data_IF_917579728248
#
_entry.id   IF_917579728248
#
_cell.length_a   1.000
_cell.length_b   1.000
_cell.length_c   1.000
_cell.angle_alpha   90.00
_cell.angle_beta   90.00
_cell.angle_gamma   90.00
#
_symmetry.space_group_name_H-M   'P 1'
#
loop_
_entity.id
_entity.type
_entity.pdbx_description
1 polymer ?
#
# COMPACT_ATOMS: atom_id res chain seq x y z
N UNK A 1 -38.75 -39.40 21.30
CA UNK A 1 -38.37 -41.07 22.23
C UNK A 1 -36.67 -40.23 22.54
N UNK A 2 -36.91 -40.41 23.73
CA UNK A 2 -34.93 -40.28 24.90
C UNK A 2 -34.21 -40.04 24.42
N UNK A 3 -34.41 -38.77 24.92
CA UNK A 3 -32.96 -38.07 25.12
C UNK A 3 -31.60 -39.05 26.34
N UNK A 4 -30.83 -38.98 25.52
CA UNK A 4 -29.94 -39.66 26.68
C UNK A 4 -28.50 -38.58 26.95
N UNK A 5 -28.65 -37.07 27.99
CA UNK A 5 -27.26 -37.08 27.96
C UNK A 5 -26.36 -37.47 28.91
N UNK A 6 -25.29 -37.69 28.24
CA UNK A 6 -23.83 -37.74 29.08
C UNK A 6 -22.95 -36.74 29.44
N UNK A 7 -23.13 -36.20 30.81
CA UNK A 7 -22.21 -35.56 31.73
C UNK A 7 -20.60 -36.01 31.56
N UNK A 8 -19.57 -35.13 30.89
CA UNK A 8 -18.60 -35.52 31.08
C UNK A 8 -17.96 -34.43 32.58
N UNK A 9 -17.30 -35.34 33.17
CA UNK A 9 -16.59 -34.51 34.62
C UNK A 9 -15.57 -34.13 34.25
N UNK A 10 -15.13 -32.84 34.46
CA UNK A 10 -13.39 -32.20 34.44
C UNK A 10 -12.68 -32.17 35.34
N UNK A 11 -12.10 -33.09 35.42
CA UNK A 11 -11.02 -33.25 36.57
C UNK A 11 -9.60 -32.03 36.09
N UNK A 12 -9.91 -31.20 37.50
CA UNK A 12 -9.15 -29.82 37.21
C UNK A 12 -7.48 -30.52 37.85
N UNK A 13 -6.60 -29.86 36.96
CA UNK A 13 -5.26 -30.20 37.37
C UNK A 13 -4.69 -28.90 37.49
N UNK A 14 -4.35 -28.77 38.53
CA UNK A 14 -3.70 -27.44 39.16
C UNK A 14 -2.52 -27.79 38.68
N UNK A 15 -1.69 -26.81 38.15
CA UNK A 15 -0.37 -26.57 37.50
C UNK A 15 0.16 -25.25 37.99
N UNK A 16 1.07 -25.28 39.10
CA UNK A 16 1.63 -24.02 39.36
C UNK A 16 2.75 -23.77 38.49
N UNK A 17 2.71 -22.96 37.92
CA UNK A 17 3.68 -22.13 36.97
C UNK A 17 4.37 -21.11 37.57
N UNK A 18 5.48 -21.16 37.69
CA UNK A 18 6.64 -19.91 38.12
C UNK A 18 6.36 -19.02 37.09
N UNK A 19 6.05 -17.77 37.56
CA UNK A 19 5.88 -16.56 36.83
C UNK A 19 7.41 -16.06 36.47
N UNK A 20 8.33 -16.61 36.14
CA UNK A 20 9.54 -15.89 35.50
C UNK A 20 9.42 -14.47 35.19
N UNK A 21 9.52 -13.13 35.53
CA UNK A 21 9.65 -12.03 34.98
C UNK A 21 10.19 -11.76 33.77
N UNK A 22 10.13 -12.14 32.35
CA UNK A 22 10.98 -11.65 31.71
C UNK A 22 10.49 -10.38 31.19
N UNK A 23 11.03 -9.07 30.84
CA UNK A 23 10.58 -8.01 30.55
C UNK A 23 10.63 -8.09 29.74
N UNK A 24 10.84 -8.74 28.32
CA UNK A 24 10.47 -8.47 27.19
C UNK A 24 9.60 -6.81 26.91
N UNK A 25 10.42 -6.00 26.51
CA UNK A 25 9.49 -4.84 25.57
C UNK A 25 9.03 -5.70 24.58
N UNK A 26 7.88 -5.63 24.40
CA UNK A 26 6.64 -5.80 23.60
C UNK A 26 6.97 -4.28 22.88
N UNK A 27 7.41 -4.55 21.74
CA UNK A 27 7.88 -3.51 20.71
C UNK A 27 6.37 -3.25 20.27
N UNK A 28 5.46 -1.76 20.73
CA UNK A 28 4.14 -1.74 20.16
C UNK A 28 4.11 -2.00 19.17
N UNK A 29 3.83 -2.60 18.36
CA UNK A 29 3.45 -2.65 16.88
C UNK A 29 2.43 -1.57 16.83
N UNK A 30 2.74 -0.68 16.49
CA UNK A 30 1.52 0.64 15.79
C UNK A 30 0.99 0.37 14.77
N UNK A 31 -0.14 0.36 15.55
CA UNK A 31 -1.69 0.36 13.92
C UNK A 31 -1.21 0.47 13.31
N UNK A 32 -1.16 0.04 11.50
CA UNK A 32 -1.00 0.27 10.63
C UNK A 32 -1.71 1.77 10.29
N UNK A 33 -0.73 2.75 9.71
CA UNK A 33 -1.84 3.81 9.14
C UNK A 33 -2.00 3.99 7.92
N UNK A 34 -3.77 4.86 8.29
CA UNK A 34 -4.28 4.23 7.34
C UNK A 34 -4.21 5.25 5.47
N UNK A 35 -4.18 4.47 4.51
CA UNK A 35 -4.14 4.89 3.75
C UNK A 35 -5.20 6.30 3.22
N UNK A 36 -5.42 7.31 2.59
CA UNK A 36 -6.45 7.85 1.80
C UNK A 36 -7.85 7.08 1.20
N UNK A 37 -9.08 6.98 1.64
CA UNK A 37 -9.45 6.49 1.40
C UNK A 37 -10.11 6.34 -0.27
N UNK A 38 -9.74 7.53 -0.33
CA UNK A 38 -10.02 7.97 -2.09
C UNK A 38 -8.94 6.95 -3.01
N UNK A 39 -7.25 7.02 -2.27
CA UNK A 39 -6.57 6.25 -2.80
C UNK A 39 -6.89 5.08 -2.88
N UNK A 40 -6.81 4.41 -1.41
CA UNK A 40 -7.57 2.87 -1.25
C UNK A 40 -8.40 2.50 -2.53
N UNK A 41 -9.66 3.05 -2.55
CA UNK A 41 -10.51 2.68 -3.62
C UNK A 41 -10.10 2.66 -4.83
N UNK A 42 -9.26 3.66 -5.43
CA UNK A 42 -8.86 4.27 -6.67
C UNK A 42 -8.02 2.88 -7.15
N UNK A 43 -6.69 2.28 -6.22
CA UNK A 43 -6.23 1.04 -6.06
C UNK A 43 -7.20 -0.53 -6.58
N UNK A 44 -7.95 -0.53 -5.54
CA UNK A 44 -9.05 -1.01 -5.69
C UNK A 44 -9.48 -1.48 -6.82
N UNK A 45 -10.12 -0.62 -7.49
CA UNK A 45 -11.15 -0.45 -8.63
C UNK A 45 -9.76 -0.92 -9.69
N UNK A 46 -8.59 -0.58 -10.14
CA UNK A 46 -7.37 -0.51 -11.04
C UNK A 46 -7.06 -1.73 -11.20
N UNK A 47 -7.20 -2.73 -9.54
CA UNK A 47 -6.59 -4.03 -9.53
C UNK A 47 -7.62 -4.85 -9.77
N UNK A 48 -9.18 -4.52 -10.04
CA UNK A 48 -10.46 -5.09 -10.09
C UNK A 48 -10.51 -5.36 -11.58
N UNK A 49 -10.23 -4.14 -12.21
CA UNK A 49 -10.49 -4.22 -13.84
C UNK A 49 -9.08 -5.00 -14.47
N UNK A 50 -7.88 -4.65 -13.76
CA UNK A 50 -6.54 -5.43 -14.53
C UNK A 50 -7.24 -7.26 -14.33
N UNK A 51 -7.55 -7.63 -13.12
CA UNK A 51 -7.56 -8.87 -12.68
C UNK A 51 -8.86 -9.06 -14.20
N UNK A 52 -9.63 -8.74 -14.23
CA UNK A 52 -10.60 -8.54 -15.59
C UNK A 52 -9.66 -8.77 -16.71
N UNK A 53 -9.22 -7.67 -17.27
CA UNK A 53 -8.15 -7.84 -18.52
C UNK A 53 -7.24 -9.17 -18.36
N UNK A 54 -6.91 -9.30 -17.53
CA UNK A 54 -5.98 -10.88 -17.19
C UNK A 54 -6.31 -11.93 -17.59
N UNK A 55 -7.34 -12.03 -16.98
CA UNK A 55 -8.76 -12.99 -17.31
C UNK A 55 -8.70 -13.19 -18.85
N UNK A 56 -8.65 -12.23 -19.64
CA UNK A 56 -9.03 -12.55 -21.53
C UNK A 56 -7.84 -13.28 -22.13
N UNK A 57 -8.58 -14.20 -22.68
CA UNK A 57 -7.74 -15.08 -23.85
C UNK A 57 -6.88 -14.17 -24.40
N UNK A 58 -5.53 -14.56 -24.89
CA UNK A 58 -4.17 -14.52 -26.12
C UNK A 58 -3.67 -12.93 -25.54
N UNK A 59 -2.68 -12.17 -26.18
CA UNK A 59 -1.85 -11.49 -25.68
C UNK A 59 -2.45 -10.23 -24.80
N UNK A 60 -3.70 -9.78 -24.73
CA UNK A 60 -3.80 -9.03 -23.85
C UNK A 60 -4.20 -9.89 -22.39
N UNK A 61 -4.60 -10.65 -22.36
CA UNK A 61 -4.40 -11.37 -21.11
C UNK A 61 -3.09 -11.49 -20.78
N UNK A 62 -2.12 -11.89 -21.49
CA UNK A 62 -0.75 -12.40 -21.27
C UNK A 62 0.41 -11.02 -20.35
N UNK A 63 -0.43 -10.00 -21.29
CA UNK A 63 0.17 -8.78 -21.15
C UNK A 63 -0.71 -7.93 -19.42
N UNK A 64 -1.80 -8.05 -19.98
CA UNK A 64 -2.75 -7.48 -18.09
C UNK A 64 -2.00 -8.92 -16.80
N UNK A 65 -1.49 -9.66 -17.13
CA UNK A 65 -0.74 -10.25 -16.14
C UNK A 65 0.37 -10.06 -15.76
N UNK A 66 1.05 -9.34 -16.18
CA UNK A 66 2.61 -9.14 -16.15
C UNK A 66 2.46 -7.40 -15.30
N UNK A 67 1.63 -6.80 -15.93
CA UNK A 67 0.92 -5.69 -15.13
C UNK A 67 0.20 -6.13 -13.84
N UNK A 68 -0.27 -6.55 -13.91
CA UNK A 68 -1.21 -7.46 -12.55
C UNK A 68 -0.23 -7.90 -11.03
N UNK A 69 0.69 -8.62 -11.43
CA UNK A 69 1.79 -8.79 -10.42
C UNK A 69 2.53 -7.32 -10.21
N UNK A 70 3.44 -6.88 -10.81
CA UNK A 70 3.65 -5.42 -10.93
C UNK A 70 3.31 -4.65 -9.47
N UNK A 71 2.07 -4.02 -10.36
CA UNK A 71 0.96 -2.90 -9.56
C UNK A 71 0.82 -3.96 -8.08
N UNK A 72 0.52 -4.95 -8.10
CA UNK A 72 0.29 -5.53 -6.68
C UNK A 72 1.25 -5.43 -5.99
N UNK A 73 2.62 -5.38 -6.32
CA UNK A 73 3.87 -5.53 -5.25
C UNK A 73 3.97 -4.06 -5.03
N UNK A 74 4.03 -3.19 -6.11
CA UNK A 74 4.01 -1.82 -5.99
C UNK A 74 2.95 -1.00 -4.84
N UNK A 75 1.85 -1.47 -5.24
CA UNK A 75 0.33 -0.96 -4.18
C UNK A 75 0.66 -1.51 -2.84
N UNK A 76 1.37 -2.83 -2.61
CA UNK A 76 1.35 -2.95 -1.18
C UNK A 76 2.48 -2.33 -0.47
N UNK A 77 4.04 -1.99 -1.34
CA UNK A 77 4.58 -1.19 -0.47
C UNK A 77 4.36 0.26 -0.69
N UNK A 78 3.43 0.98 -1.44
CA UNK A 78 2.42 1.84 -1.46
C UNK A 78 1.83 2.14 -0.62
N UNK A 79 0.97 1.51 0.14
CA UNK A 79 0.30 1.17 1.55
C UNK A 79 1.01 1.09 3.00
N UNK A 80 2.36 0.27 2.54
CA UNK A 80 3.02 -0.01 3.78
C UNK A 80 3.89 1.24 4.07
N UNK A 81 4.29 2.57 3.23
CA UNK A 81 5.38 2.90 3.87
C UNK A 81 5.02 4.60 3.16
N UNK A 82 4.67 4.77 2.09
CA UNK A 82 4.52 5.94 1.05
C UNK A 82 3.46 6.65 1.08
N UNK A 83 1.93 5.90 0.76
CA UNK A 83 0.55 7.27 1.13
C UNK A 83 0.37 7.21 2.03
N UNK A 84 0.54 6.66 3.71
CA UNK A 84 0.29 6.98 4.96
C UNK A 84 0.50 8.51 5.29
N UNK A 85 1.46 9.08 5.04
CA UNK A 85 1.78 10.76 5.33
C UNK A 85 0.48 11.52 4.41
N UNK A 86 0.34 11.04 3.54
CA UNK A 86 -0.62 11.83 2.56
C UNK A 86 -1.98 12.17 3.57
N UNK A 87 -2.01 11.13 4.60
CA UNK A 87 -3.45 11.64 5.26
C UNK A 87 -3.56 12.73 6.31
N UNK A 88 -2.33 13.23 6.49
CA UNK A 88 -1.95 14.45 6.94
C UNK A 88 -1.97 15.26 6.55
N UNK A 89 -2.42 15.73 4.91
CA UNK A 89 -2.53 17.13 3.62
C UNK A 89 -3.56 17.94 4.49
N UNK A 90 -4.94 17.39 5.10
CA UNK A 90 -5.43 18.15 5.13
C UNK A 90 -4.88 19.44 6.90
N UNK A 91 -4.58 18.88 7.25
CA UNK A 91 -3.82 19.04 8.92
C UNK A 91 -2.86 19.93 8.07
N UNK A 92 -2.11 19.56 7.88
CA UNK A 92 -1.23 20.74 7.15
C UNK A 92 -1.50 22.01 6.24
N UNK A 93 -2.69 21.74 5.66
CA UNK A 93 -3.42 22.51 4.52
C UNK A 93 -3.84 24.00 5.89
N UNK A 94 -4.29 23.35 6.91
CA UNK A 94 -4.71 24.19 7.84
C UNK A 94 -3.43 24.76 8.76
N UNK A 95 -2.42 24.41 8.46
CA UNK A 95 -1.05 25.03 9.47
C UNK A 95 -0.82 24.56 11.13
N UNK A 96 -1.92 23.00 10.92
CA UNK A 96 -1.44 21.91 11.65
C UNK A 96 -0.66 21.28 12.09
N UNK A 97 0.48 21.25 12.62
CA UNK A 97 1.36 20.46 13.11
C UNK A 97 1.55 20.34 14.59
N UNK A 98 0.99 18.76 14.86
CA UNK A 98 1.24 18.42 16.63
C UNK A 98 2.18 17.42 16.40
N UNK A 99 2.76 16.92 17.67
CA UNK A 99 3.97 15.87 17.71
C UNK A 99 3.77 14.36 17.78
N UNK A 100 2.57 14.42 17.84
CA UNK A 100 2.10 13.18 17.28
C UNK A 100 1.94 12.23 15.88
N UNK A 101 2.50 13.84 14.91
CA UNK A 101 2.74 13.62 13.59
C UNK A 101 4.25 12.74 12.91
N UNK A 102 4.99 12.80 14.13
CA UNK A 102 6.11 12.28 14.12
C UNK A 102 6.14 10.98 13.48
N UNK A 103 5.24 10.07 14.07
CA UNK A 103 5.08 9.13 12.91
C UNK A 103 5.23 8.68 11.39
N UNK A 104 4.94 9.48 10.87
CA UNK A 104 5.48 10.32 9.51
C UNK A 104 7.01 10.17 8.88
N UNK A 105 7.52 10.64 9.72
CA UNK A 105 8.77 10.82 9.24
C UNK A 105 10.14 9.97 8.94
N UNK A 106 9.80 8.46 10.10
CA UNK A 106 10.15 6.94 9.35
C UNK A 106 10.06 6.46 8.33
N UNK A 107 8.69 6.51 7.60
CA UNK A 107 8.16 6.17 6.25
C UNK A 107 8.83 7.43 5.54
N UNK A 108 8.72 8.57 5.48
CA UNK A 108 9.16 9.41 4.96
C UNK A 108 10.78 9.17 4.32
N UNK A 109 11.35 9.14 5.46
CA UNK A 109 13.03 8.76 5.22
C UNK A 109 13.07 7.26 4.41
N UNK A 110 12.18 6.63 4.71
CA UNK A 110 12.60 5.37 3.79
C UNK A 110 12.06 5.57 2.51
N UNK A 111 11.31 6.88 1.82
CA UNK A 111 10.63 7.19 0.63
C UNK A 111 12.04 7.59 0.13
N UNK A 112 12.51 8.57 0.89
CA UNK A 112 14.18 9.50 0.52
C UNK A 112 15.45 8.18 0.21
N UNK A 113 15.47 7.26 1.15
CA UNK A 113 16.05 6.66 1.39
C UNK A 113 16.26 5.27 -0.15
N UNK A 114 14.40 4.94 -0.61
CA UNK A 114 14.16 3.63 -1.88
C UNK A 114 14.25 4.54 -2.71
N UNK A 115 14.69 5.79 -2.90
CA UNK A 115 13.48 6.52 -3.72
C UNK A 115 14.44 6.40 -5.37
N UNK A 116 15.26 5.57 -5.64
CA UNK A 116 15.80 4.76 -7.10
C UNK A 116 15.26 3.37 -7.29
N UNK A 117 14.73 2.96 -6.25
CA UNK A 117 14.09 1.38 -6.17
C UNK A 117 12.14 1.89 -6.69
N UNK A 118 11.79 2.91 -6.20
CA UNK A 118 10.35 3.13 -6.54
C UNK A 118 10.59 3.80 -7.91
N UNK A 119 11.40 4.84 -8.69
CA UNK A 119 11.84 4.86 -9.80
C UNK A 119 11.82 3.52 -10.99
N UNK A 120 12.74 2.65 -10.20
CA UNK A 120 12.78 1.81 -11.10
C UNK A 120 11.27 0.66 -11.29
N UNK A 121 10.99 0.72 -10.28
CA UNK A 121 9.37 0.09 -9.95
C UNK A 121 8.66 0.80 -10.83
N UNK A 122 8.54 2.28 -11.36
CA UNK A 122 7.85 2.85 -12.44
C UNK A 122 7.79 2.74 -13.59
N UNK A 123 9.25 2.62 -14.05
CA UNK A 123 9.68 1.97 -15.11
C UNK A 123 9.62 0.88 -15.34
N UNK A 124 9.61 -0.02 -14.65
CA UNK A 124 8.99 -1.57 -14.99
C UNK A 124 7.42 -1.51 -15.32
N UNK A 125 6.81 -1.16 -14.12
CA UNK A 125 5.61 -0.76 -14.69
C UNK A 125 5.22 -0.03 -16.36
N UNK A 126 5.71 0.55 -16.37
CA UNK A 126 5.37 1.37 -17.85
C UNK A 126 5.62 0.84 -18.69
N UNK A 127 6.86 0.25 -18.81
CA UNK A 127 7.67 -0.80 -19.97
C UNK A 127 6.32 -1.75 -19.99
N UNK A 128 5.65 -2.37 -18.44
CA UNK A 128 4.39 -3.45 -18.99
C UNK A 128 3.38 -2.90 -19.41
N UNK A 129 2.71 -1.57 -18.93
CA UNK A 129 1.54 -1.02 -19.88
C UNK A 129 1.76 -0.82 -21.16
N UNK A 130 3.16 -0.31 -20.98
CA UNK A 130 2.97 -0.13 -23.10
C UNK A 130 2.89 -1.55 -23.68
N UNK A 131 3.59 -2.72 -23.11
CA UNK A 131 3.53 -3.91 -23.57
C UNK A 131 1.50 -4.56 -23.75
N UNK A 132 0.70 -4.04 -22.88
CA UNK A 132 -0.22 -4.02 -22.88
C UNK A 132 -1.02 -3.46 -23.97
N UNK A 133 -0.60 -1.87 -23.82
CA UNK A 133 -0.71 -0.97 -24.98
C UNK A 133 -0.44 -1.59 -26.86
N UNK A 134 0.49 -2.52 -26.69
CA UNK A 134 0.27 -3.22 -27.69
C UNK A 134 0.00 -3.63 -28.27
N UNK A 135 -0.57 -5.03 -27.25
CA UNK A 135 -1.33 -6.05 -27.20
C UNK A 135 -2.45 -5.87 -27.88
N UNK A 136 -3.19 -4.91 -26.79
CA UNK A 136 -4.64 -4.15 -26.93
C UNK A 136 -5.13 -3.68 -28.60
N UNK A 137 -3.68 -3.12 -29.09
CA UNK A 137 -3.85 -2.40 -30.17
C UNK A 137 -3.91 -3.30 -31.58
N UNK A 138 -3.46 -4.21 -31.16
CA UNK A 138 -3.10 -5.72 -31.96
C UNK A 138 -4.47 -6.02 -32.15
N UNK A 139 -4.95 -6.42 -30.91
CA UNK A 139 -6.10 -7.27 -30.43
C UNK A 139 -7.57 -6.47 -31.01
N UNK A 140 -7.48 -5.27 -31.18
CA UNK A 140 -8.52 -4.34 -31.45
C UNK A 140 -9.32 -4.15 -30.04
N UNK A 141 -8.71 -4.08 -28.94
CA UNK A 141 -9.43 -4.64 -27.44
C UNK A 141 -9.23 -2.67 -27.05
N UNK A 142 -10.21 -1.92 -27.39
CA UNK A 142 -10.13 -0.71 -27.17
C UNK A 142 -10.35 -0.20 -25.74
N UNK A 143 -10.46 -1.07 -24.75
CA UNK A 143 -11.28 -1.08 -23.42
C UNK A 143 -9.88 -1.42 -22.63
N UNK A 144 -9.04 -2.42 -23.32
CA UNK A 144 -7.34 -2.98 -22.36
C UNK A 144 -6.86 -1.85 -22.55
N UNK A 145 -6.87 -1.14 -24.34
CA UNK A 145 -5.78 -0.05 -24.55
C UNK A 145 -6.02 1.06 -23.54
N UNK A 146 -7.24 1.59 -23.73
CA UNK A 146 -7.79 2.61 -22.67
C UNK A 146 -7.30 3.04 -21.42
N UNK A 147 -7.27 1.54 -20.77
CA UNK A 147 -7.16 1.14 -19.36
C UNK A 147 -5.65 1.36 -19.36
N UNK A 148 -4.81 0.77 -19.68
CA UNK A 148 -3.12 0.97 -19.58
C UNK A 148 -2.63 2.47 -20.37
N UNK A 149 -3.27 2.85 -21.44
CA UNK A 149 -3.17 4.53 -21.26
C UNK A 149 -3.30 5.10 -19.98
N UNK A 150 -4.28 5.21 -19.29
CA UNK A 150 -4.78 5.52 -18.45
C UNK A 150 -3.88 5.02 -17.18
N UNK A 151 -3.64 4.11 -17.21
CA UNK A 151 -2.39 3.56 -15.62
C UNK A 151 -0.99 3.89 -16.15
N UNK A 152 -1.02 4.43 -17.48
CA UNK A 152 0.67 4.61 -17.70
C UNK A 152 0.80 6.39 -17.77
N UNK A 153 -0.18 7.38 -17.55
CA UNK A 153 -0.38 8.80 -17.13
C UNK A 153 -0.68 8.40 -15.45
N UNK A 154 -1.46 8.20 -15.11
CA UNK A 154 -1.31 7.57 -13.19
C UNK A 154 -0.02 7.44 -12.65
N UNK A 155 0.75 6.44 -13.58
CA UNK A 155 1.51 6.31 -12.91
C UNK A 155 3.36 7.52 -13.10
N UNK A 156 3.11 8.24 -13.75
CA UNK A 156 3.66 9.08 -14.37
C UNK A 156 3.27 10.30 -13.44
N UNK A 157 2.04 10.53 -12.62
CA UNK A 157 1.51 11.42 -11.91
C UNK A 157 2.12 11.09 -10.66
N UNK A 158 1.90 10.10 -10.07
CA UNK A 158 2.65 9.64 -9.15
C UNK A 158 4.06 9.75 -8.99
N UNK A 159 5.06 9.93 -9.70
CA UNK A 159 6.40 10.18 -9.59
C UNK A 159 6.63 11.89 -9.75
N UNK A 160 5.86 12.63 -10.59
CA UNK A 160 6.05 14.00 -10.65
C UNK A 160 5.13 14.79 -9.64
N UNK A 161 3.92 14.38 -9.10
CA UNK A 161 3.37 14.82 -8.27
C UNK A 161 2.76 14.37 -6.84
N UNK A 162 3.02 12.59 -6.37
CA UNK A 162 2.65 12.03 -5.16
C UNK A 162 4.06 12.12 -4.27
N UNK A 163 5.04 11.76 -4.68
CA UNK A 163 6.36 11.43 -4.34
C UNK A 163 7.23 12.94 -3.87
N UNK A 164 6.85 13.95 -4.69
CA UNK A 164 7.27 15.40 -4.12
C UNK A 164 6.06 15.68 -2.96
N UNK A 165 5.45 15.50 -2.99
CA UNK A 165 4.02 16.05 -1.66
C UNK A 165 5.03 15.10 -0.43
N UNK A 166 4.89 14.00 -0.63
CA UNK A 166 5.59 13.63 0.52
C UNK A 166 6.62 13.82 1.02
N UNK A 167 7.89 14.02 0.32
CA UNK A 167 9.01 14.70 0.42
C UNK A 167 8.60 15.98 1.18
N UNK A 168 7.67 16.82 0.52
CA UNK A 168 6.90 18.35 1.29
C UNK A 168 6.68 17.95 2.39
N UNK A 169 5.55 17.10 2.79
CA UNK A 169 4.82 16.62 3.92
C UNK A 169 6.16 16.19 4.94
N UNK A 170 7.61 15.95 4.68
CA UNK A 170 8.90 15.38 5.61
C UNK A 170 9.10 17.18 6.25
N UNK A 171 9.52 17.58 5.06
CA UNK A 171 10.32 18.92 5.52
C UNK A 171 9.47 19.66 6.07
N UNK A 172 8.23 20.47 5.58
CA UNK A 172 7.22 20.71 6.62
C UNK A 172 7.27 20.04 8.06
N UNK A 173 7.37 19.06 8.18
CA UNK A 173 7.30 18.52 9.81
C UNK A 173 8.66 18.85 10.55
N UNK A 174 9.30 18.43 10.02
CA UNK A 174 10.68 18.78 10.72
C UNK A 174 10.70 20.27 11.06
N UNK A 175 10.60 21.20 10.34
CA UNK A 175 10.64 22.67 10.68
C UNK A 175 9.66 23.26 11.40
N UNK A 176 8.66 22.24 11.95
CA UNK A 176 7.42 22.66 12.91
C UNK A 176 7.75 21.85 13.76
N UNK A 177 8.35 20.59 14.20
CA UNK A 177 8.32 19.77 15.40
C UNK A 177 9.29 20.08 16.04
N UNK A 178 9.74 19.56 17.61
CA UNK A 178 10.62 19.91 18.20
C UNK A 178 11.62 19.10 17.64
N UNK A 179 13.06 19.09 18.18
CA UNK A 179 13.79 18.30 17.21
C UNK A 179 14.13 16.97 18.88
N UNK A 180 13.93 16.08 18.21
CA UNK A 180 14.72 14.99 19.15
C UNK A 180 15.04 14.71 20.00
N UNK A 181 14.79 14.96 21.49
CA UNK A 181 15.81 14.90 22.85
C UNK A 181 16.94 13.62 22.86
#
# INVERSE_FOLDING_TARGET
>A
MQHKSRAIIATLCLVTASVGASSGRLAAQSAPHLVPASIQNAQKETLEQLGSLAAKPGAVGVEAGKVLVLLKNHAARENEFILPPLTLLPYLADGKVTPDMAWALPMIDRVKAEREQIFNEHAELTEALNGLIVAATAANDQDAKEFAENAAADSLADMEILEPTILLIGETLRSKLPAPH
#
